data_IF_050992325878
#
_entry.id   IF_050992325878
#
_cell.length_a   1.000
_cell.length_b   1.000
_cell.length_c   1.000
_cell.angle_alpha   90.00
_cell.angle_beta   90.00
_cell.angle_gamma   90.00
#
_symmetry.space_group_name_H-M   'P 1'
#
loop_
_entity.id
_entity.type
_entity.pdbx_description
1 polymer ?
#
# COMPACT_ATOMS: atom_id res chain seq x y z
N UNK A 1 3.37 -14.22 17.60
CA UNK A 1 2.68 -12.00 16.89
C UNK A 1 3.92 -11.40 16.52
N UNK A 2 3.74 -10.03 15.91
CA UNK A 2 5.00 -9.63 15.63
C UNK A 2 4.81 -8.62 16.72
N UNK A 3 5.77 -7.92 16.95
CA UNK A 3 6.44 -7.52 18.49
C UNK A 3 5.75 -5.99 18.48
N UNK A 4 5.58 -5.42 17.16
CA UNK A 4 4.92 -4.44 16.94
C UNK A 4 3.49 -3.64 17.31
N UNK A 5 3.02 -5.20 16.97
CA UNK A 5 1.59 -5.29 17.42
C UNK A 5 0.93 -5.23 18.70
N UNK A 6 1.51 -5.68 19.82
CA UNK A 6 1.59 -4.89 21.06
C UNK A 6 1.93 -4.51 21.92
N UNK A 7 1.97 -3.50 21.13
CA UNK A 7 2.10 -1.73 21.35
C UNK A 7 0.94 -1.03 20.96
N UNK A 8 0.48 -0.49 21.93
CA UNK A 8 -1.06 0.11 21.83
C UNK A 8 -0.24 2.12 20.90
N UNK A 9 0.81 2.14 21.30
CA UNK A 9 1.11 3.20 19.63
C UNK A 9 2.53 2.99 20.04
N UNK A 10 3.17 2.82 18.51
CA UNK A 10 4.44 2.37 17.89
C UNK A 10 5.25 4.07 17.51
N UNK A 11 6.38 4.48 17.83
CA UNK A 11 7.16 5.42 17.36
C UNK A 11 8.10 5.07 16.34
N UNK A 12 8.47 6.23 15.59
CA UNK A 12 9.01 5.82 14.29
C UNK A 12 10.59 5.20 14.48
N UNK A 13 11.17 5.47 15.63
CA UNK A 13 12.65 4.31 15.90
C UNK A 13 12.10 3.17 16.24
N UNK A 14 10.65 2.37 16.68
CA UNK A 14 10.44 1.02 16.69
C UNK A 14 10.30 0.58 15.33
N UNK A 15 9.64 1.29 14.53
CA UNK A 15 9.45 1.08 13.08
C UNK A 15 10.27 0.66 12.24
N UNK A 16 11.54 1.82 12.28
CA UNK A 16 12.89 1.57 11.84
C UNK A 16 13.85 0.46 12.25
N UNK A 17 13.95 0.24 13.07
CA UNK A 17 14.04 -1.40 13.63
C UNK A 17 13.51 -2.43 13.68
N UNK A 18 12.11 -2.46 13.03
CA UNK A 18 11.65 -3.56 12.32
C UNK A 18 11.29 -3.83 11.12
N UNK A 19 11.87 -5.13 10.55
CA UNK A 19 11.40 -5.52 8.93
C UNK A 19 10.31 -4.84 8.47
N UNK A 20 10.51 -3.65 7.09
CA UNK A 20 9.44 -3.21 6.11
C UNK A 20 9.52 -4.70 4.99
N UNK A 21 7.82 -5.08 4.87
CA UNK A 21 7.75 -5.38 3.55
C UNK A 21 6.97 -4.31 2.79
N UNK A 22 8.04 -3.98 1.63
CA UNK A 22 7.89 -3.11 0.60
C UNK A 22 7.05 -3.54 -0.75
N UNK A 23 6.12 -2.94 -1.39
CA UNK A 23 5.83 -3.40 -2.75
C UNK A 23 6.22 -2.46 -3.90
N UNK A 24 6.86 -2.97 -4.70
CA UNK A 24 7.57 -2.22 -5.54
C UNK A 24 7.73 -3.26 -7.00
N UNK A 25 7.47 -2.49 -8.12
CA UNK A 25 7.38 -2.93 -9.39
C UNK A 25 9.18 -3.66 -9.30
N UNK A 26 9.24 -4.95 -9.99
CA UNK A 26 10.50 -5.56 -10.34
C UNK A 26 11.43 -4.82 -10.93
N UNK A 27 10.88 -3.98 -11.73
CA UNK A 27 12.01 -3.46 -12.50
C UNK A 27 12.34 -1.72 -12.68
N UNK A 28 11.89 -1.71 -11.21
CA UNK A 28 12.11 -0.31 -10.53
C UNK A 28 12.55 -0.52 -9.17
N UNK A 29 13.51 0.46 -8.97
CA UNK A 29 14.03 0.72 -8.12
C UNK A 29 13.36 0.83 -7.17
N UNK A 30 13.33 1.00 -5.58
CA UNK A 30 12.30 1.40 -4.65
C UNK A 30 12.54 2.90 -4.20
N UNK A 31 11.98 3.78 -4.48
CA UNK A 31 11.89 4.94 -4.05
C UNK A 31 12.59 5.25 -2.68
N UNK A 32 13.07 6.49 -2.29
CA UNK A 32 13.66 6.25 -0.55
C UNK A 32 12.83 6.46 0.28
N UNK A 33 11.56 7.44 -0.32
CA UNK A 33 10.92 7.66 0.14
C UNK A 33 9.66 6.65 1.18
N UNK A 34 9.42 5.83 0.57
CA UNK A 34 8.65 4.57 0.91
C UNK A 34 9.71 3.89 1.38
N UNK A 35 10.87 4.11 2.39
CA UNK A 35 11.50 2.96 2.60
C UNK A 35 11.81 3.98 4.22
N UNK A 36 11.03 3.23 5.14
CA UNK A 36 11.52 3.67 6.61
C UNK A 36 11.99 2.89 7.57
N UNK A 37 12.05 1.45 7.11
CA UNK A 37 13.45 1.06 8.03
C UNK A 37 14.62 -0.16 7.67
N UNK A 38 15.74 0.28 8.22
CA UNK A 38 16.74 0.08 8.25
C UNK A 38 17.16 -1.87 7.61
N UNK A 39 16.38 -2.39 7.43
CA UNK A 39 15.82 -3.64 6.99
C UNK A 39 14.61 -4.11 6.15
N UNK A 40 14.43 -4.36 4.73
CA UNK A 40 13.13 -4.54 4.22
C UNK A 40 13.64 -5.37 3.14
N UNK A 41 12.02 -6.30 3.22
CA UNK A 41 11.73 -7.53 1.98
C UNK A 41 11.19 -6.56 0.97
N UNK A 42 11.46 -7.29 -0.39
CA UNK A 42 10.56 -6.55 -1.34
C UNK A 42 9.42 -7.31 -2.15
N UNK A 43 8.35 -6.84 -2.31
CA UNK A 43 7.13 -7.84 -3.05
C UNK A 43 6.98 -7.53 -4.39
N UNK A 44 6.30 -8.03 -5.68
CA UNK A 44 5.78 -7.08 -6.34
C UNK A 44 4.46 -6.86 -6.66
N UNK A 45 3.23 -7.15 -5.44
CA UNK A 45 2.15 -7.05 -4.99
C UNK A 45 1.76 -7.17 -3.74
N UNK A 46 0.65 -6.16 -4.06
CA UNK A 46 0.08 -6.25 -1.81
C UNK A 46 -0.47 -7.66 -1.28
N UNK A 47 -0.69 -8.66 -2.99
CA UNK A 47 -1.13 -9.83 -1.87
C UNK A 47 0.16 -10.84 -0.78
N UNK A 48 1.13 -10.72 -1.80
CA UNK A 48 2.03 -11.29 -1.28
C UNK A 48 2.66 -10.37 -0.24
N UNK A 49 3.09 -9.23 -0.02
CA UNK A 49 2.97 -8.24 1.04
C UNK A 49 2.41 -8.65 2.27
N UNK A 50 0.85 -8.92 1.75
CA UNK A 50 -0.16 -9.42 3.22
C UNK A 50 0.22 -10.79 3.67
N UNK A 51 0.49 -11.84 2.86
CA UNK A 51 0.84 -13.37 3.37
C UNK A 51 2.03 -13.05 4.36
N UNK A 52 3.07 -11.85 3.72
CA UNK A 52 4.26 -11.60 4.53
C UNK A 52 4.13 -11.09 5.94
N UNK A 53 3.60 -9.90 5.92
CA UNK A 53 2.94 -9.51 7.33
C UNK A 53 1.93 -10.52 8.08
N UNK A 54 1.20 -11.24 7.63
CA UNK A 54 0.65 -12.39 8.16
C UNK A 54 0.96 -13.17 9.12
N UNK A 55 2.22 -13.63 8.20
CA UNK A 55 3.03 -14.64 8.85
C UNK A 55 4.22 -14.20 9.45
N UNK A 56 4.00 -12.46 10.27
CA UNK A 56 4.39 -12.20 11.06
C UNK A 56 6.49 -11.50 11.09
N UNK A 57 6.36 -11.55 9.57
CA UNK A 57 8.29 -11.32 8.76
C UNK A 57 8.10 -9.81 8.98
N UNK A 58 7.29 -9.24 9.17
CA UNK A 58 7.43 -7.50 9.24
C UNK A 58 5.62 -6.92 9.11
N UNK A 59 6.23 -5.39 9.38
CA UNK A 59 5.01 -4.52 8.71
C UNK A 59 5.05 -4.36 7.65
N UNK A 60 3.81 -3.43 7.13
CA UNK A 60 3.77 -3.16 5.37
C UNK A 60 3.19 -1.61 5.69
N UNK A 61 2.75 -1.20 4.31
CA UNK A 61 1.91 -0.45 3.94
C UNK A 61 0.94 -1.18 2.92
N UNK A 62 -0.03 -1.36 3.30
CA UNK A 62 -1.16 -1.49 2.23
C UNK A 62 -2.54 -1.06 1.82
N UNK A 63 -2.86 -0.91 0.75
CA UNK A 63 -4.06 -0.40 0.63
C UNK A 63 -5.48 -0.80 1.63
N UNK A 64 -5.75 0.49 2.30
CA UNK A 64 -7.07 0.16 3.01
C UNK A 64 -8.57 -0.55 2.76
N UNK A 65 -8.42 -0.66 1.33
CA UNK A 65 -9.72 -1.11 0.38
C UNK A 65 -9.50 -3.05 0.61
N UNK A 66 -8.24 -3.48 0.72
CA UNK A 66 -8.25 -4.57 0.72
C UNK A 66 -8.22 -4.98 2.26
N UNK A 67 -8.44 -4.67 3.47
CA UNK A 67 -9.03 -4.77 4.64
C UNK A 67 -10.27 -4.58 4.26
N UNK A 68 -10.55 -3.75 3.86
CA UNK A 68 -12.57 -3.23 3.93
C UNK A 68 -13.11 -4.49 3.04
N UNK A 69 -12.47 -4.77 2.28
CA UNK A 69 -13.47 -5.66 1.25
C UNK A 69 -13.23 -7.40 1.51
N UNK A 70 -11.87 -7.56 2.46
CA UNK A 70 -11.60 -9.31 3.59
C UNK A 70 -12.13 -8.54 4.54
N UNK A 71 -12.87 -9.32 5.54
CA UNK A 71 -13.25 -8.98 7.09
C UNK A 71 -12.27 -10.19 7.93
N UNK A 72 -11.71 -10.72 7.00
CA UNK A 72 -11.05 -12.05 7.62
C UNK A 72 -9.59 -11.24 8.14
N UNK A 73 -9.06 -10.59 6.88
CA UNK A 73 -8.01 -9.63 7.03
C UNK A 73 -7.75 -8.81 8.12
N UNK A 74 -8.58 -8.02 8.62
CA UNK A 74 -9.29 -7.20 9.63
C UNK A 74 -9.12 -8.29 10.80
N UNK A 75 -8.99 -9.03 11.26
CA UNK A 75 -9.30 -10.20 12.46
C UNK A 75 -7.51 -10.47 12.58
N UNK A 76 -6.56 -10.61 11.26
CA UNK A 76 -5.46 -11.49 11.69
C UNK A 76 -4.25 -10.07 11.52
N UNK A 77 -4.72 -8.69 11.01
CA UNK A 77 -3.90 -7.82 11.13
C UNK A 77 -4.02 -6.45 11.76
N UNK A 78 -3.28 -6.10 11.89
CA UNK A 78 -3.72 -4.89 12.70
C UNK A 78 -2.74 -3.73 12.45
N UNK A 79 -3.75 -2.77 12.29
CA UNK A 79 -3.07 -1.31 11.71
C UNK A 79 -2.58 -0.59 12.73
N UNK A 80 -1.14 0.04 12.97
CA UNK A 80 -0.30 0.27 13.68
C UNK A 80 -0.94 1.51 13.76
N UNK A 81 -1.07 1.99 15.28
CA UNK A 81 -1.05 3.52 15.78
C UNK A 81 0.28 4.16 15.82
N UNK A 82 0.56 5.37 15.04
CA UNK A 82 2.11 5.74 14.90
C UNK A 82 1.67 6.80 16.31
N UNK A 83 2.65 7.15 17.12
CA UNK A 83 3.12 8.08 17.87
C UNK A 83 3.35 9.39 17.18
N UNK A 84 4.43 9.31 16.48
CA UNK A 84 5.21 10.70 16.39
C UNK A 84 4.97 11.07 15.12
N UNK A 85 4.84 9.99 13.75
CA UNK A 85 4.59 10.93 12.70
C UNK A 85 3.90 10.42 11.84
N UNK A 86 3.07 10.79 10.69
CA UNK A 86 2.25 10.82 9.46
C UNK A 86 2.95 10.42 8.66
N UNK A 87 2.55 8.71 7.78
CA UNK A 87 3.09 8.71 6.51
C UNK A 87 1.98 9.51 5.51
N UNK A 88 3.55 10.03 4.61
CA UNK A 88 2.60 10.71 3.35
C UNK A 88 2.51 10.19 2.31
N UNK A 89 1.55 9.09 2.44
CA UNK A 89 1.71 8.12 0.85
C UNK A 89 0.45 8.47 0.19
N UNK A 90 0.70 9.02 -1.34
CA UNK A 90 0.20 9.83 -2.31
C UNK A 90 0.14 8.00 -3.38
N UNK A 91 -1.34 8.00 -3.93
CA UNK A 91 -1.34 6.98 -4.56
C UNK A 91 -1.97 7.27 -5.75
N UNK A 92 -1.28 7.54 -6.85
CA UNK A 92 -1.58 8.16 -8.19
C UNK A 92 -1.90 6.80 -9.13
N UNK A 93 -3.48 6.91 -9.59
CA UNK A 93 -4.24 5.87 -10.46
C UNK A 93 -4.44 7.14 -11.95
N UNK A 94 -3.19 6.19 -13.26
CA UNK A 94 -3.07 6.80 -14.15
C UNK A 94 -4.49 6.06 -15.33
N UNK A 95 -5.17 6.64 -15.86
CA UNK A 95 -5.54 5.88 -17.20
C UNK A 95 -4.90 5.62 -18.06
N UNK A 96 -4.23 4.50 -17.98
CA UNK A 96 -3.21 4.24 -19.73
C UNK A 96 -4.10 3.27 -21.04
N UNK A 97 -3.92 3.36 -22.23
CA UNK A 97 -4.74 3.01 -23.24
C UNK A 97 -3.55 3.07 -24.31
N UNK A 98 -3.77 1.91 -25.15
CA UNK A 98 -2.80 1.90 -25.98
C UNK A 98 -3.44 2.92 -27.21
N UNK A 99 -2.37 3.20 -27.72
CA UNK A 99 -1.91 4.12 -29.01
C UNK A 99 -2.02 3.72 -30.33
N UNK A 100 -2.56 2.31 -30.29
CA UNK A 100 -2.56 1.73 -31.65
C UNK A 100 -3.79 1.38 -31.63
N UNK A 101 -4.91 1.52 -30.49
CA UNK A 101 -5.99 1.08 -30.67
C UNK A 101 -7.04 2.36 -30.43
N UNK A 102 -7.91 2.75 -31.41
CA UNK A 102 -9.32 3.87 -31.20
C UNK A 102 -10.31 3.28 -29.75
N UNK A 103 -9.95 4.42 -28.93
CA UNK A 103 -11.39 4.05 -27.75
C UNK A 103 -12.38 4.12 -28.33
N UNK A 104 -12.65 2.82 -27.63
CA UNK A 104 -14.59 2.56 -27.96
C UNK A 104 -15.26 3.63 -26.96
N UNK A 105 -16.98 3.38 -27.67
CA UNK A 105 -17.74 4.75 -26.49
C UNK A 105 -17.90 4.41 -24.82
N UNK A 106 -17.41 2.96 -24.73
CA UNK A 106 -17.28 2.35 -23.09
C UNK A 106 -16.01 3.14 -22.48
N UNK A 107 -15.09 3.05 -23.24
CA UNK A 107 -13.64 3.35 -22.53
C UNK A 107 -13.90 5.08 -22.66
N UNK A 108 -14.52 5.31 -23.55
CA UNK A 108 -14.85 7.09 -23.74
C UNK A 108 -15.55 7.40 -22.54
N UNK A 109 -16.63 7.08 -22.58
CA UNK A 109 -17.26 6.91 -20.98
C UNK A 109 -16.94 7.14 -19.79
N UNK A 110 -15.94 5.73 -19.56
CA UNK A 110 -15.35 5.61 -18.25
C UNK A 110 -14.10 7.01 -18.17
N UNK A 111 -13.36 7.33 -19.03
CA UNK A 111 -12.88 8.47 -19.02
C UNK A 111 -13.49 9.45 -18.50
N UNK A 112 -14.81 10.38 -19.16
CA UNK A 112 -15.24 10.96 -19.07
C UNK A 112 -15.42 10.89 -17.55
N UNK A 113 -16.15 9.98 -16.98
CA UNK A 113 -16.85 9.55 -15.73
C UNK A 113 -15.28 9.84 -14.94
N UNK A 114 -14.25 9.44 -14.97
CA UNK A 114 -13.44 9.32 -13.52
C UNK A 114 -12.46 11.08 -13.76
N UNK A 115 -12.94 11.81 -14.69
CA UNK A 115 -12.57 12.79 -15.02
C UNK A 115 -13.19 13.98 -14.56
N UNK A 116 -15.01 13.68 -14.28
CA UNK A 116 -15.96 14.32 -13.81
C UNK A 116 -16.35 13.85 -12.24
N UNK A 117 -15.65 12.79 -11.33
CA UNK A 117 -15.58 12.48 -10.47
C UNK A 117 -14.38 13.75 -9.74
N UNK A 118 -13.38 13.91 -10.32
CA UNK A 118 -11.96 14.27 -9.78
C UNK A 118 -12.03 15.88 -9.77
N UNK A 119 -13.51 16.38 -10.78
CA UNK A 119 -13.86 18.14 -10.50
C UNK A 119 -14.38 18.05 -9.41
N UNK A 120 -15.16 16.96 -8.59
CA UNK A 120 -15.94 16.78 -7.45
C UNK A 120 -14.89 16.94 -6.35
N UNK A 121 -14.16 16.47 -5.99
CA UNK A 121 -13.06 16.54 -5.00
C UNK A 121 -12.75 17.87 -4.45
#
# INVERSE_FOLDING_TARGET
>A
DFILAQFPQVSFEQIQHSRQIVVASRDKSIKPELLYSKQYWRTDNHHSACALIMQNFGWGVLPLEMLNENPQLKTQLKILDLLDFTPKFEYFVDLVWSRESELGAAARFLIQYIRNQRKKV
#
